data_IF_381140337249
#
_entry.id   IF_381140337249
#
_cell.length_a   1.000
_cell.length_b   1.000
_cell.length_c   1.000
_cell.angle_alpha   90.00
_cell.angle_beta   90.00
_cell.angle_gamma   90.00
#
_symmetry.space_group_name_H-M   'P 1'
#
loop_
_entity.id
_entity.type
_entity.pdbx_description
1 polymer ?
#
# COMPACT_ATOMS: atom_id res chain seq x y z
N UNK A 1 -2.10 3.23 -23.56
CA UNK A 1 -1.73 1.53 -23.39
C UNK A 1 -0.77 1.99 -22.09
N UNK A 2 -1.01 0.70 -21.34
CA UNK A 2 0.01 0.59 -19.57
C UNK A 2 1.04 0.05 -20.55
N UNK A 3 1.88 0.95 -19.72
CA UNK A 3 3.87 1.07 -20.42
C UNK A 3 3.71 -1.00 -19.43
N UNK A 4 5.24 -1.35 -20.57
CA UNK A 4 5.19 -2.84 -20.17
C UNK A 4 6.57 -2.41 -19.31
N UNK A 5 6.61 -2.27 -17.35
CA UNK A 5 7.23 -2.50 -16.87
C UNK A 5 7.74 -3.94 -17.29
N UNK A 6 8.68 -4.32 -16.87
CA UNK A 6 10.06 -5.41 -16.75
C UNK A 6 9.88 -5.62 -15.10
N UNK A 7 9.42 -4.94 -14.12
CA UNK A 7 9.76 -5.51 -13.03
C UNK A 7 9.28 -6.65 -12.79
N UNK A 8 9.42 -7.48 -11.25
CA UNK A 8 8.87 -8.73 -11.28
C UNK A 8 8.57 -8.78 -10.08
N UNK A 9 8.30 -7.72 -9.50
CA UNK A 9 8.55 -6.99 -8.02
C UNK A 9 8.98 -6.13 -7.55
N UNK A 10 7.78 -5.42 -6.80
CA UNK A 10 8.45 -4.12 -5.95
C UNK A 10 7.62 -4.18 -4.36
N UNK A 11 9.01 -3.25 -3.99
CA UNK A 11 9.30 -3.76 -2.22
C UNK A 11 9.23 -2.17 -1.57
N UNK A 12 8.16 -2.05 -1.01
CA UNK A 12 7.30 -0.38 -1.04
C UNK A 12 8.10 -0.26 0.66
N UNK A 13 8.84 0.84 1.05
CA UNK A 13 9.49 1.24 2.49
C UNK A 13 9.26 2.73 2.31
N UNK A 14 9.11 3.31 3.64
CA UNK A 14 8.33 4.75 4.15
C UNK A 14 7.53 4.80 5.27
N UNK A 15 6.83 6.11 4.94
CA UNK A 15 5.82 6.40 5.51
C UNK A 15 4.32 6.42 5.39
N UNK A 16 3.44 6.88 5.91
CA UNK A 16 1.73 7.90 5.67
C UNK A 16 1.95 7.22 4.21
N UNK A 17 2.75 8.44 2.95
CA UNK A 17 2.74 9.15 1.85
C UNK A 17 2.72 7.48 1.29
N UNK A 18 2.98 6.68 1.30
CA UNK A 18 3.08 5.24 0.92
C UNK A 18 2.35 3.86 1.34
N UNK A 19 1.85 4.29 2.77
CA UNK A 19 1.21 3.42 3.53
C UNK A 19 -0.20 2.90 2.63
N UNK A 20 -0.47 1.79 2.55
CA UNK A 20 -1.66 1.13 2.20
C UNK A 20 -2.36 0.05 2.98
N UNK A 21 -2.22 0.81 4.61
CA UNK A 21 -3.24 0.04 5.50
C UNK A 21 -2.24 -0.97 6.41
N UNK A 22 -1.05 -0.81 6.49
CA UNK A 22 -0.16 -1.30 7.32
C UNK A 22 -0.45 -1.02 8.69
N UNK A 23 -0.78 0.22 9.15
CA UNK A 23 -1.09 0.52 10.49
C UNK A 23 -2.28 -0.12 10.62
N UNK A 24 -3.25 -0.29 10.11
CA UNK A 24 -4.60 -1.01 10.43
C UNK A 24 -4.53 -2.19 11.53
N UNK A 25 -2.96 -2.94 11.48
CA UNK A 25 -2.74 -4.14 11.91
C UNK A 25 -1.81 -3.75 13.31
N UNK A 26 -1.98 -2.45 13.70
CA UNK A 26 -0.84 -2.32 14.70
C UNK A 26 -1.77 -1.58 15.43
N UNK A 27 -1.40 -1.31 16.97
CA UNK A 27 -1.73 -0.42 17.96
C UNK A 27 -1.47 0.65 18.11
N UNK A 28 -1.68 1.30 17.21
CA UNK A 28 -1.36 2.87 16.77
C UNK A 28 -2.16 3.85 16.49
N UNK A 29 -2.04 5.13 16.83
CA UNK A 29 -3.23 6.00 16.36
C UNK A 29 -3.25 6.77 14.64
N UNK A 30 -2.17 6.72 14.56
CA UNK A 30 -1.96 7.14 13.10
C UNK A 30 -2.41 5.85 12.45
N UNK A 31 -3.98 6.03 12.27
CA UNK A 31 -4.47 5.31 11.20
C UNK A 31 -5.43 6.32 10.36
N UNK A 32 -5.42 5.31 8.79
CA UNK A 32 -6.10 5.71 8.10
C UNK A 32 -7.53 5.31 7.45
N UNK A 33 -8.33 4.46 7.74
CA UNK A 33 -9.15 3.65 8.23
C UNK A 33 -10.50 4.15 8.26
N UNK A 34 -10.68 5.47 7.97
CA UNK A 34 -11.69 6.42 8.14
C UNK A 34 -12.08 7.39 7.96
N UNK A 35 -13.39 7.54 7.42
CA UNK A 35 -13.94 8.66 6.51
C UNK A 35 -12.74 10.07 6.85
N UNK A 36 -12.67 11.34 5.94
CA UNK A 36 -12.85 10.95 4.45
C UNK A 36 -12.11 10.39 3.76
N UNK A 37 -10.76 9.42 4.36
CA UNK A 37 -9.87 8.31 3.52
C UNK A 37 -10.62 7.58 2.76
N UNK A 38 -10.37 7.43 1.92
CA UNK A 38 -10.40 6.52 0.58
C UNK A 38 -11.91 6.55 0.17
N UNK A 39 -12.56 8.13 0.12
CA UNK A 39 -14.14 8.34 -0.32
C UNK A 39 -13.73 8.38 -1.74
N UNK A 40 -12.64 8.01 -2.75
CA UNK A 40 -12.78 7.63 -4.20
C UNK A 40 -11.91 6.40 -4.29
N UNK A 41 -12.28 5.88 -3.11
CA UNK A 41 -10.97 4.64 -3.62
C UNK A 41 -12.19 3.56 -2.99
N UNK A 42 -12.37 2.82 -4.30
CA UNK A 42 -13.40 1.32 -4.59
C UNK A 42 -13.84 0.70 -3.48
N UNK A 43 -12.57 0.52 -2.75
CA UNK A 43 -12.52 0.00 -1.11
C UNK A 43 -13.03 0.42 0.09
N UNK A 44 -13.30 1.48 -0.46
CA UNK A 44 -13.31 2.93 1.17
C UNK A 44 -12.25 3.40 1.73
N UNK A 45 -12.28 3.31 3.08
CA UNK A 45 -10.94 3.75 3.72
C UNK A 45 -10.36 2.42 4.08
N UNK A 46 -9.23 2.31 3.43
CA UNK A 46 -8.28 1.17 3.46
C UNK A 46 -6.90 1.47 4.57
N UNK A 47 -6.74 3.02 4.90
CA UNK A 47 -5.39 2.68 6.03
C UNK A 47 -4.76 3.36 4.36
N UNK A 48 -5.09 3.98 3.31
CA UNK A 48 -4.01 5.09 2.82
C UNK A 48 -4.68 6.37 3.42
N UNK A 49 -3.89 7.05 3.68
CA UNK A 49 -3.52 8.78 4.02
C UNK A 49 -4.13 9.66 2.90
N UNK A 50 -5.44 8.92 1.65
CA UNK A 50 -5.91 10.10 0.80
C UNK A 50 -7.17 9.40 0.66
N UNK A 51 -7.67 10.05 -0.49
CA UNK A 51 -8.88 10.12 -1.08
C UNK A 51 -9.24 8.57 -2.06
N UNK A 52 -7.80 8.36 -2.27
CA UNK A 52 -7.70 7.27 -3.86
C UNK A 52 -6.74 6.51 -3.73
N UNK A 53 -5.96 6.28 -4.22
CA UNK A 53 -4.70 5.49 -4.94
C UNK A 53 -3.31 6.91 -4.41
N UNK A 54 -2.17 5.91 -3.32
CA UNK A 54 -1.17 6.73 -3.30
C UNK A 54 -0.11 6.17 -4.07
N UNK A 55 0.93 7.23 -3.97
CA UNK A 55 2.01 7.04 -5.32
C UNK A 55 2.30 5.49 -5.41
N UNK A 56 2.68 4.63 -4.54
CA UNK A 56 3.16 3.37 -4.37
C UNK A 56 1.87 2.63 -5.47
N UNK A 57 0.77 2.73 -5.44
CA UNK A 57 -0.15 1.85 -6.52
C UNK A 57 -0.15 2.65 -7.46
N UNK A 58 -0.20 4.04 -7.63
CA UNK A 58 0.58 4.23 -9.05
C UNK A 58 1.54 3.56 -9.81
N UNK A 59 2.64 3.40 -8.96
CA UNK A 59 3.87 3.46 -9.36
C UNK A 59 3.69 1.80 -9.83
N UNK A 60 3.22 0.99 -8.52
CA UNK A 60 3.02 -0.32 -9.41
C UNK A 60 2.05 -0.95 -10.12
N UNK A 61 1.39 -0.11 -10.61
CA UNK A 61 0.10 0.03 -12.04
C UNK A 61 1.16 0.11 -13.05
N UNK A 62 1.70 1.52 -12.86
CA UNK A 62 2.50 1.61 -14.40
C UNK A 62 4.08 0.19 -14.96
N UNK A 63 4.06 -0.21 -13.49
CA UNK A 63 5.28 -1.03 -13.64
C UNK A 63 4.38 -2.67 -14.21
N UNK A 64 3.20 -2.40 -14.51
CA UNK A 64 2.60 -4.35 -14.76
C UNK A 64 2.13 -5.00 -13.76
N UNK A 65 2.86 -4.56 -12.56
CA UNK A 65 2.44 -5.39 -11.35
C UNK A 65 1.16 -5.56 -10.60
N UNK A 66 0.90 -6.25 -9.69
CA UNK A 66 -0.78 -5.65 -9.06
C UNK A 66 -0.82 -4.79 -8.57
N UNK A 67 -2.17 -4.45 -8.74
CA UNK A 67 -2.25 -2.90 -8.51
C UNK A 67 -2.31 -2.28 -7.19
N UNK A 68 -2.49 -3.44 -6.35
CA UNK A 68 -2.15 -3.17 -4.95
C UNK A 68 -1.19 -4.26 -4.11
N UNK A 69 0.03 -4.04 -4.12
CA UNK A 69 -0.10 -4.67 -2.95
C UNK A 69 0.24 -5.18 -1.63
N UNK A 70 0.47 -6.37 -1.12
CA UNK A 70 -0.13 -7.01 -0.05
C UNK A 70 0.76 -6.25 1.41
N UNK A 71 0.17 -5.75 2.10
CA UNK A 71 0.60 -4.64 3.35
C UNK A 71 0.95 -5.91 4.09
N UNK A 72 2.78 -5.80 4.49
CA UNK A 72 3.20 -6.50 5.84
C UNK A 72 2.87 -7.08 6.54
N UNK A 73 1.71 -6.36 7.34
CA UNK A 73 1.73 -6.66 8.69
C UNK A 73 -0.34 -7.42 8.93
N UNK A 74 -0.54 -7.67 7.26
CA UNK A 74 -1.73 -8.58 7.21
C UNK A 74 -1.58 -10.06 7.46
N UNK A 75 -1.83 -10.29 7.96
CA UNK A 75 -1.66 -12.21 8.59
C UNK A 75 -1.57 -13.23 7.16
N UNK A 76 -2.63 -12.98 6.35
CA UNK A 76 -2.78 -12.81 5.15
C UNK A 76 -1.44 -12.52 4.04
N UNK A 77 -0.63 -11.77 4.22
CA UNK A 77 0.50 -11.60 3.10
C UNK A 77 1.19 -12.50 3.43
N UNK A 78 1.21 -13.95 2.92
CA UNK A 78 2.58 -14.98 3.00
C UNK A 78 2.28 -16.08 2.10
N UNK A 79 3.21 -16.58 1.75
CA UNK A 79 2.88 -17.72 0.69
C UNK A 79 3.01 -16.91 -1.15
N UNK A 80 2.47 -17.31 -1.99
CA UNK A 80 2.05 -16.62 -3.60
C UNK A 80 2.11 -15.46 -3.05
N UNK A 81 1.25 -14.78 -1.95
CA UNK A 81 0.80 -13.23 -1.51
C UNK A 81 2.22 -12.39 -1.94
N UNK A 82 3.35 -12.80 -1.46
CA UNK A 82 4.34 -11.81 -1.43
C UNK A 82 5.07 -11.70 -3.64
N UNK A 83 4.93 -12.79 -3.94
CA UNK A 83 5.76 -12.83 -5.13
C UNK A 83 5.94 -11.89 -6.51
N UNK A 84 4.98 -10.64 -6.01
CA UNK A 84 4.54 -9.54 -6.56
C UNK A 84 5.82 -8.50 -5.96
N UNK A 85 6.09 -9.07 -4.44
CA UNK A 85 6.62 -7.33 -3.59
C UNK A 85 5.45 -7.63 -2.23
N UNK A 86 5.75 -6.60 -1.93
CA UNK A 86 5.13 -6.35 0.00
C UNK A 86 5.53 -4.51 -0.28
N UNK A 87 4.33 -4.40 0.39
CA UNK A 87 4.55 -3.14 1.04
C UNK A 87 4.39 -2.86 2.17
N UNK A 88 5.76 -2.18 3.06
CA UNK A 88 6.42 -2.55 4.25
C UNK A 88 6.25 -0.71 4.84
N UNK A 89 5.81 0.48 4.29
CA UNK A 89 5.51 1.32 4.98
C UNK A 89 4.55 1.39 5.80
N UNK A 90 4.94 2.28 6.61
CA UNK A 90 3.81 2.46 7.76
C UNK A 90 3.49 4.03 8.41
N UNK A 91 2.75 4.71 8.33
CA UNK A 91 2.32 5.70 8.70
C UNK A 91 3.28 6.81 10.39
N UNK A 92 4.31 7.18 10.02
CA UNK A 92 4.74 7.36 11.80
C UNK A 92 6.03 7.28 11.35
N UNK A 93 6.35 5.93 10.65
CA UNK A 93 7.69 5.79 10.09
C UNK A 93 8.72 7.21 10.24
N UNK A 94 9.99 7.33 10.48
CA UNK A 94 11.08 8.52 10.40
C UNK A 94 11.91 7.73 9.21
N UNK A 95 13.08 8.48 9.32
CA UNK A 95 14.17 8.04 7.79
C UNK A 95 14.92 6.45 8.36
N UNK A 96 14.84 5.80 7.46
CA UNK A 96 15.57 4.73 7.45
C UNK A 96 17.34 4.92 7.32
#
# INVERSE_FOLDING_TARGET
>A
AMAEGNAKAMFVFGDSIVDSGNNDFLDTTSKANFYPYGVDFPGGATGRFTNGRNPADILAQLLGLPHFLPVFYDPRTKGNAILSGINYATAGSGIL
#
